data_IF_934527436390
#
_entry.id   IF_934527436390
#
_cell.length_a   1.000
_cell.length_b   1.000
_cell.length_c   1.000
_cell.angle_alpha   90.00
_cell.angle_beta   90.00
_cell.angle_gamma   90.00
#
_symmetry.space_group_name_H-M   'P 1'
#
loop_
_entity.id
_entity.type
_entity.pdbx_description
1 polymer ?
#
# COMPACT_ATOMS: atom_id res chain seq x y z
N UNK A 1 10.19 5.68 14.21
CA UNK A 1 10.71 5.98 13.03
C UNK A 1 10.20 7.08 12.01
N UNK A 2 11.13 7.81 11.67
CA UNK A 2 10.91 8.86 10.47
C UNK A 2 12.10 9.13 9.54
N UNK A 3 11.50 10.12 8.13
CA UNK A 3 12.96 10.17 7.55
C UNK A 3 13.46 11.64 7.47
N UNK A 4 14.72 12.06 7.32
CA UNK A 4 15.40 12.87 7.69
C UNK A 4 16.62 12.86 6.82
N UNK A 5 17.36 14.44 6.86
CA UNK A 5 18.60 14.47 6.01
C UNK A 5 19.73 15.07 7.10
N UNK A 6 20.74 14.66 7.48
CA UNK A 6 21.58 15.37 8.36
C UNK A 6 22.57 16.41 7.78
N UNK A 7 22.47 16.37 6.32
CA UNK A 7 23.67 17.15 5.58
C UNK A 7 24.39 16.66 4.52
N UNK A 8 24.93 15.47 5.37
CA UNK A 8 25.98 14.13 4.88
C UNK A 8 25.28 13.34 3.91
N UNK A 9 24.08 12.66 4.60
CA UNK A 9 23.64 10.95 3.93
C UNK A 9 22.76 11.47 2.98
N UNK A 10 22.35 12.40 2.81
CA UNK A 10 20.96 13.05 2.39
C UNK A 10 19.80 12.73 2.52
N UNK A 11 18.58 12.38 2.32
CA UNK A 11 17.45 11.76 3.10
C UNK A 11 17.21 10.37 3.11
N UNK A 12 17.33 10.21 4.50
CA UNK A 12 16.93 8.94 4.78
C UNK A 12 16.29 8.14 5.98
N UNK A 13 16.50 6.69 6.34
CA UNK A 13 15.62 6.12 7.67
C UNK A 13 16.46 6.79 8.71
N UNK A 14 15.69 7.21 9.77
CA UNK A 14 15.87 7.26 11.19
C UNK A 14 15.27 7.08 11.63
N UNK A 15 15.52 6.38 13.04
CA UNK A 15 15.38 6.07 14.40
C UNK A 15 14.99 6.96 15.51
N UNK A 16 14.41 7.01 16.40
CA UNK A 16 13.96 7.44 18.03
C UNK A 16 13.54 7.28 18.71
N UNK A 17 13.85 7.25 20.09
CA UNK A 17 12.94 6.90 21.52
C UNK A 17 12.54 8.32 21.83
N UNK A 18 12.61 9.46 21.40
CA UNK A 18 12.06 10.51 21.58
C UNK A 18 13.15 11.42 22.32
N UNK A 19 14.72 11.24 22.45
CA UNK A 19 15.38 11.67 22.87
C UNK A 19 16.91 12.20 22.26
N UNK A 20 17.66 12.95 22.02
CA UNK A 20 18.60 13.34 21.09
C UNK A 20 19.71 12.65 21.04
N UNK A 21 19.74 11.89 22.25
CA UNK A 21 21.04 10.37 22.48
C UNK A 21 20.25 8.94 21.87
N UNK A 22 19.19 9.06 21.97
CA UNK A 22 18.61 8.24 20.68
C UNK A 22 17.91 7.87 19.50
N UNK A 23 17.90 9.60 19.13
CA UNK A 23 17.69 10.00 17.49
C UNK A 23 19.55 9.13 16.58
N UNK A 24 19.03 8.67 15.83
CA UNK A 24 20.24 7.94 14.94
C UNK A 24 19.87 7.63 13.09
N UNK A 25 20.36 7.97 12.57
CA UNK A 25 20.33 7.41 11.18
C UNK A 25 20.22 5.48 11.53
N UNK A 26 19.42 5.07 10.81
CA UNK A 26 18.83 3.30 10.91
C UNK A 26 20.16 2.79 9.71
N UNK A 27 19.75 3.39 8.77
CA UNK A 27 20.31 3.03 7.70
C UNK A 27 20.68 4.21 6.59
N UNK A 28 21.91 4.27 6.20
CA UNK A 28 22.15 4.91 5.03
C UNK A 28 21.72 4.05 3.62
N UNK A 29 20.57 3.70 3.08
CA UNK A 29 20.12 3.22 2.19
C UNK A 29 20.62 3.64 0.57
N UNK A 30 20.58 4.96 0.17
CA UNK A 30 21.41 5.21 -1.02
C UNK A 30 22.97 6.04 -0.74
N UNK A 31 23.91 5.24 -0.15
CA UNK A 31 24.77 5.82 0.11
C UNK A 31 25.51 7.04 0.04
N UNK A 32 26.12 7.50 0.59
CA UNK A 32 26.60 9.12 0.76
C UNK A 32 25.16 10.57 0.39
N UNK A 33 25.36 11.30 -0.54
CA UNK A 33 24.94 12.51 -0.39
C UNK A 33 23.71 12.18 -0.94
N UNK A 34 23.04 10.80 -1.38
CA UNK A 34 22.17 10.33 -2.43
C UNK A 34 20.58 10.37 -1.32
N UNK A 35 19.75 10.38 -2.11
CA UNK A 35 18.13 10.28 -0.99
C UNK A 35 17.54 9.25 -1.22
N UNK A 36 17.51 8.52 -0.09
CA UNK A 36 16.89 7.14 -0.46
C UNK A 36 15.08 7.21 -0.37
N UNK A 37 14.97 8.70 0.42
CA UNK A 37 13.14 9.20 0.91
C UNK A 37 12.51 8.21 0.90
N UNK A 38 12.39 7.55 2.35
CA UNK A 38 11.75 6.56 2.62
C UNK A 38 10.79 7.59 3.08
N UNK A 39 9.44 6.74 2.26
CA UNK A 39 7.74 7.32 2.66
C UNK A 39 6.91 6.06 3.33
N UNK A 40 5.75 6.32 3.47
CA UNK A 40 4.96 5.04 3.80
C UNK A 40 5.14 4.20 5.03
N UNK A 41 5.80 4.73 6.25
CA UNK A 41 6.15 4.39 7.01
C UNK A 41 4.91 3.19 8.03
N UNK A 42 4.67 2.02 7.59
CA UNK A 42 4.06 1.27 8.38
C UNK A 42 4.28 0.16 9.15
N UNK A 43 4.06 0.61 10.54
CA UNK A 43 4.18 -1.14 11.25
C UNK A 43 3.08 -2.38 11.09
N UNK A 44 3.83 -3.74 10.67
CA UNK A 44 3.28 -4.65 10.53
C UNK A 44 3.88 -5.67 11.40
N UNK A 45 3.39 -6.74 11.98
CA UNK A 45 4.00 -7.96 12.31
C UNK A 45 5.61 -7.51 13.42
N UNK A 46 5.26 -6.04 14.05
CA UNK A 46 6.45 -5.89 14.70
C UNK A 46 7.62 -5.19 14.22
N UNK A 47 7.50 -5.30 12.38
CA UNK A 47 8.36 -4.88 11.87
C UNK A 47 8.03 -3.40 10.84
N UNK A 48 9.06 -2.66 10.40
CA UNK A 48 8.74 -1.73 9.88
C UNK A 48 8.79 -1.59 8.73
N UNK A 49 7.94 -1.35 7.83
CA UNK A 49 7.97 -1.39 6.23
C UNK A 49 7.19 0.02 5.82
N UNK A 50 8.65 0.17 4.70
CA UNK A 50 8.32 1.60 4.01
C UNK A 50 8.60 1.42 2.79
N UNK A 51 8.50 2.57 1.68
CA UNK A 51 8.94 2.67 0.79
C UNK A 51 10.48 3.18 0.16
N UNK A 52 11.51 2.62 -0.08
CA UNK A 52 12.56 3.08 -0.34
C UNK A 52 13.48 3.15 -1.95
N UNK A 53 14.46 3.76 -2.27
CA UNK A 53 15.22 3.72 -3.53
C UNK A 53 16.60 3.77 -2.44
N UNK A 54 17.11 2.64 -3.17
CA UNK A 54 18.93 1.96 -2.85
C UNK A 54 19.72 3.05 -4.37
N UNK A 55 19.16 3.77 -5.25
CA UNK A 55 19.59 4.40 -6.04
C UNK A 55 20.24 3.21 -7.03
N UNK A 56 19.84 2.09 -6.89
CA UNK A 56 20.16 0.50 -8.10
C UNK A 56 18.59 -0.07 -8.41
N UNK A 57 17.38 0.05 -7.73
CA UNK A 57 16.46 -0.51 -8.13
C UNK A 57 15.20 0.18 -8.69
N UNK A 58 15.35 1.84 -7.61
CA UNK A 58 14.29 2.55 -7.84
C UNK A 58 13.12 1.87 -6.46
N UNK A 59 12.52 3.38 -6.10
CA UNK A 59 11.60 2.78 -5.47
C UNK A 59 10.86 1.67 -5.08
N UNK A 60 11.56 0.84 -4.12
CA UNK A 60 10.79 -0.53 -3.65
C UNK A 60 10.22 -0.23 -2.11
N UNK A 61 9.95 -2.02 -2.00
CA UNK A 61 9.26 -1.95 -0.65
C UNK A 61 10.58 -2.50 0.84
N UNK A 62 10.65 -1.90 1.50
CA UNK A 62 11.56 -2.41 2.39
C UNK A 62 11.44 -2.96 3.47
N UNK A 63 11.75 -3.48 4.31
CA UNK A 63 11.24 -4.16 5.59
C UNK A 63 12.75 -3.78 6.76
N UNK A 64 12.03 -3.63 8.06
CA UNK A 64 13.08 -3.02 9.26
C UNK A 64 12.85 -3.75 10.43
N UNK A 65 13.63 -4.91 11.07
CA UNK A 65 13.58 -4.77 12.26
C UNK A 65 13.80 -3.55 13.51
N UNK A 66 14.15 -2.40 13.15
CA UNK A 66 14.99 -1.35 13.65
C UNK A 66 16.62 -1.50 13.98
N UNK A 67 17.29 -2.50 13.01
CA UNK A 67 18.42 -2.68 13.08
C UNK A 67 19.12 -2.36 11.74
N UNK A 68 20.60 -2.12 11.42
CA UNK A 68 20.91 -1.97 10.16
C UNK A 68 20.86 -2.99 9.55
N UNK A 69 20.93 -4.14 10.32
CA UNK A 69 21.38 -5.77 9.46
C UNK A 69 20.54 -6.22 9.42
N UNK A 70 18.78 -5.61 10.22
CA UNK A 70 17.55 -6.20 9.90
C UNK A 70 17.02 -5.54 8.45
N UNK A 71 17.42 -4.31 7.90
CA UNK A 71 16.99 -3.42 6.87
C UNK A 71 17.50 -3.79 6.01
N UNK A 72 16.43 -4.41 4.74
CA UNK A 72 16.44 -4.52 3.51
C UNK A 72 15.30 -4.65 3.19
N UNK A 73 15.83 -4.94 1.69
CA UNK A 73 14.49 -4.82 0.18
C UNK A 73 13.48 -6.27 0.35
N UNK A 74 12.23 -6.09 0.42
CA UNK A 74 11.78 -6.97 0.62
C UNK A 74 11.90 -8.17 -0.22
N UNK A 75 11.42 -7.56 -1.72
CA UNK A 75 11.55 -7.96 -2.94
C UNK A 75 11.84 -6.56 -3.60
N UNK A 76 12.52 -7.18 -5.32
CA UNK A 76 12.42 -6.07 -6.41
C UNK A 76 10.97 -6.68 -7.42
N UNK A 77 10.03 -5.70 -7.08
CA UNK A 77 8.73 -6.14 -7.82
C UNK A 77 8.80 -6.20 -9.10
N UNK A 78 9.28 -4.96 -9.26
CA UNK A 78 9.48 -4.22 -10.77
C UNK A 78 10.87 -4.71 -11.15
N UNK A 79 10.92 -5.56 -11.58
CA UNK A 79 12.50 -5.91 -11.82
C UNK A 79 13.34 -5.22 -13.46
N UNK A 80 14.79 -4.99 -13.37
CA UNK A 80 14.97 -4.15 -14.20
C UNK A 80 15.85 -2.75 -14.11
N UNK A 81 15.46 -2.16 -12.63
CA UNK A 81 15.99 -0.97 -12.11
C UNK A 81 14.67 -0.09 -12.26
N UNK A 82 13.50 -0.55 -12.51
CA UNK A 82 12.60 0.52 -12.59
C UNK A 82 11.94 0.48 -10.82
N UNK A 83 11.18 1.45 -10.39
CA UNK A 83 10.49 1.58 -9.43
C UNK A 83 8.89 1.08 -9.91
N UNK A 84 8.95 -0.02 -8.48
CA UNK A 84 7.36 -0.61 -8.69
C UNK A 84 7.00 0.61 -7.62
N UNK A 85 7.28 1.51 -6.89
CA UNK A 85 6.56 2.73 -6.06
C UNK A 85 5.54 1.88 -5.33
N UNK A 86 5.78 1.57 -4.19
CA UNK A 86 4.87 0.72 -3.26
C UNK A 86 4.18 2.40 -2.22
N UNK A 87 2.67 1.84 -2.38
CA UNK A 87 1.81 2.99 -1.53
C UNK A 87 0.89 2.28 -1.26
N UNK A 88 0.02 2.84 -0.49
CA UNK A 88 -1.20 2.64 0.57
C UNK A 88 -0.86 1.45 1.19
N UNK A 89 0.16 1.41 1.85
CA UNK A 89 1.09 0.13 3.12
C UNK A 89 0.09 0.79 4.14
N UNK A 90 -0.72 -0.56 4.48
CA UNK A 90 -1.57 -0.91 5.36
C UNK A 90 -1.76 -2.23 6.16
N UNK A 91 -1.32 -2.29 7.46
CA UNK A 91 -1.06 -3.69 8.53
C UNK A 91 -3.06 -4.19 8.46
N UNK A 92 -2.52 -5.29 7.96
CA UNK A 92 -3.71 -6.68 8.45
C UNK A 92 -3.46 -7.49 8.93
N UNK A 93 -3.40 -7.96 10.46
CA UNK A 93 -3.45 -8.47 11.11
C UNK A 93 -1.62 -8.53 11.22
N UNK A 94 -1.05 -9.60 11.02
CA UNK A 94 0.57 -10.05 10.67
C UNK A 94 1.17 -9.83 9.22
N UNK A 95 0.02 -9.55 8.76
CA UNK A 95 0.29 -9.25 6.79
C UNK A 95 0.32 -7.78 6.88
N UNK A 96 1.14 -7.50 5.80
CA UNK A 96 1.29 -5.82 4.92
C UNK A 96 0.85 -6.02 3.76
N UNK A 97 -0.62 -5.40 3.64
CA UNK A 97 -1.07 -5.06 1.91
C UNK A 97 -0.57 -4.00 1.70
N UNK A 98 -0.39 -3.95 0.18
CA UNK A 98 -0.18 -2.39 -0.22
C UNK A 98 -0.61 -2.50 -1.73
N UNK A 99 0.23 -1.60 -2.42
CA UNK A 99 -0.25 -1.45 -3.88
C UNK A 99 1.01 -1.21 -4.77
N UNK A 100 1.51 -1.94 -5.56
CA UNK A 100 3.05 -1.66 -6.18
C UNK A 100 2.67 -2.01 -7.90
N UNK A 101 3.34 -1.26 -8.96
CA UNK A 101 3.55 -1.47 -10.14
C UNK A 101 4.66 -2.88 -10.53
N UNK A 102 4.15 -3.86 -11.00
CA UNK A 102 4.96 -4.62 -11.62
C UNK A 102 5.66 -4.84 -13.65
N UNK A 103 6.22 -5.64 -13.83
CA UNK A 103 6.70 -5.59 -15.35
C UNK A 103 5.68 -6.37 -16.31
N UNK A 104 4.28 -6.20 -15.44
CA UNK A 104 3.07 -7.69 -16.57
C UNK A 104 2.08 -6.82 -16.00
N UNK A 105 1.20 -6.29 -14.76
CA UNK A 105 0.12 -6.21 -14.77
C UNK A 105 -0.13 -5.09 -13.98
N UNK A 106 0.70 -3.68 -14.41
CA UNK A 106 0.90 -2.37 -14.19
C UNK A 106 0.22 -2.74 -12.33
N UNK A 107 -0.08 -1.59 -11.52
CA UNK A 107 -0.22 -1.12 -10.09
C UNK A 107 -1.75 -2.41 -10.12
N UNK A 108 -1.41 -2.96 -8.83
CA UNK A 108 -2.16 -4.28 -8.64
C UNK A 108 -1.93 -4.69 -7.24
N UNK A 109 -2.90 -5.04 -6.34
CA UNK A 109 -2.97 -5.49 -4.91
C UNK A 109 -1.43 -6.63 -4.69
N UNK A 110 -1.14 -6.06 -3.54
CA UNK A 110 0.16 -7.04 -3.19
C UNK A 110 -0.10 -7.18 -1.70
N UNK A 111 0.16 -8.23 -1.29
CA UNK A 111 0.75 -8.90 0.10
C UNK A 111 2.27 -8.53 0.61
N UNK A 112 2.62 -9.05 1.56
CA UNK A 112 4.25 -9.48 2.15
C UNK A 112 3.77 -10.10 3.67
N UNK A 113 4.55 -10.84 4.39
CA UNK A 113 4.81 -11.21 4.97
C UNK A 113 6.40 -11.15 5.61
N UNK A 114 7.13 -10.07 4.65
CA UNK A 114 8.52 -9.39 5.18
C UNK A 114 9.35 -9.99 4.49
N UNK A 115 8.74 -11.32 3.63
CA UNK A 115 10.07 -11.71 3.09
C UNK A 115 9.90 -12.02 1.78
N UNK A 116 10.88 -11.80 0.79
CA UNK A 116 10.48 -12.06 -0.82
C UNK A 116 9.68 -12.87 -1.09
N UNK A 117 9.64 -14.37 -0.75
CA UNK A 117 8.64 -15.98 -0.36
C UNK A 117 6.95 -15.26 -0.37
N UNK A 118 6.75 -14.92 0.29
CA UNK A 118 5.40 -14.24 0.96
C UNK A 118 5.15 -13.00 0.14
N UNK A 119 6.17 -12.04 -0.61
CA UNK A 119 5.42 -11.23 -1.42
C UNK A 119 4.88 -11.58 -2.58
N UNK A 120 3.93 -11.34 -2.59
CA UNK A 120 2.74 -11.99 -3.58
C UNK A 120 1.69 -10.99 -4.14
N UNK A 121 1.39 -11.40 -5.69
CA UNK A 121 0.42 -10.36 -6.05
C UNK A 121 -0.82 -10.76 -5.28
N UNK A 122 -1.80 -10.17 -5.12
CA UNK A 122 -3.17 -10.86 -4.31
C UNK A 122 -4.47 -10.74 -5.60
N UNK A 123 -4.30 -9.26 -6.38
CA UNK A 123 -5.21 -9.29 -7.33
C UNK A 123 -4.70 -7.93 -9.09
N UNK A 124 -5.24 -8.69 -9.70
CA UNK A 124 -4.78 -7.58 -10.46
C UNK A 124 -6.15 -7.25 -10.70
N UNK A 125 -6.76 -6.07 -10.87
CA UNK A 125 -7.73 -5.34 -11.68
C UNK A 125 -8.01 -5.47 -12.82
N UNK A 126 -7.08 -5.24 -13.55
CA UNK A 126 -7.30 -5.00 -15.15
C UNK A 126 -6.28 -5.41 -15.85
N UNK A 127 -6.30 -6.89 -16.23
CA UNK A 127 -5.50 -7.49 -16.82
C UNK A 127 -5.49 -7.54 -17.99
N UNK A 128 -4.52 -7.29 -18.82
CA UNK A 128 -4.39 -7.19 -20.20
C UNK A 128 -4.11 -5.86 -20.85
N UNK A 129 -3.74 -5.29 -19.56
CA UNK A 129 -3.72 -3.46 -19.83
C UNK A 129 -2.36 -2.94 -18.67
N UNK A 130 -1.28 -2.65 -19.16
CA UNK A 130 -0.62 -2.48 -18.17
C UNK A 130 -0.87 -0.39 -17.57
N UNK A 131 -2.06 0.18 -18.15
CA UNK A 131 -2.68 1.37 -17.43
C UNK A 131 -3.67 1.27 -18.92
N UNK A 132 -5.05 1.82 -18.37
CA UNK A 132 -5.47 2.16 -19.39
C UNK A 132 -5.76 3.59 -20.11
N UNK A 133 -5.94 4.42 -21.28
CA UNK A 133 -5.46 5.48 -21.97
C UNK A 133 -5.89 6.71 -21.05
N UNK A 134 -6.49 6.35 -20.05
CA UNK A 134 -7.24 7.68 -19.15
C UNK A 134 -6.32 7.87 -17.83
N UNK A 135 -6.57 9.18 -18.10
CA UNK A 135 -5.56 9.69 -16.38
C UNK A 135 -6.64 9.56 -15.27
N UNK A 136 -7.12 8.50 -14.75
CA UNK A 136 -7.98 8.35 -13.72
C UNK A 136 -7.78 7.37 -12.43
N UNK A 137 -7.73 7.67 -11.71
CA UNK A 137 -7.22 6.95 -10.32
C UNK A 137 -8.41 5.70 -10.58
N UNK A 138 -8.06 4.38 -11.29
CA UNK A 138 -8.81 3.40 -11.55
C UNK A 138 -7.78 2.10 -10.74
N UNK A 139 -6.68 2.62 -10.17
CA UNK A 139 -5.79 1.79 -9.04
C UNK A 139 -6.37 1.38 -8.33
N UNK A 140 -5.95 0.13 -7.57
CA UNK A 140 -6.88 0.09 -6.05
C UNK A 140 -5.74 1.03 -5.24
N UNK A 141 -6.91 1.55 -4.04
CA UNK A 141 -6.54 2.72 -3.56
C UNK A 141 -7.32 2.55 -1.96
N UNK A 142 -7.51 3.51 -0.94
CA UNK A 142 -8.14 3.49 -0.08
C UNK A 142 -8.19 2.28 1.06
N UNK A 143 -6.95 1.63 0.91
CA UNK A 143 -6.85 0.13 1.73
C UNK A 143 -7.36 0.18 3.20
N UNK A 144 -8.20 0.10 3.83
CA UNK A 144 -8.31 0.08 5.06
C UNK A 144 -8.82 -1.22 5.84
N UNK A 145 -7.77 -1.60 6.61
CA UNK A 145 -8.39 -2.95 7.15
C UNK A 145 -9.32 -2.69 8.54
N UNK A 146 -10.17 -3.75 8.30
CA UNK A 146 -11.37 -3.82 9.46
C UNK A 146 -11.16 -5.57 9.68
N UNK A 147 -10.83 -5.57 11.11
CA UNK A 147 -10.08 -6.65 11.33
C UNK A 147 -9.40 -7.62 10.50
N UNK A 148 -9.62 -8.87 10.66
CA UNK A 148 -8.41 -9.71 9.58
C UNK A 148 -8.85 -9.34 7.88
N UNK A 149 -9.58 -8.40 7.68
CA UNK A 149 -9.83 -8.31 5.68
C UNK A 149 -9.25 -6.81 5.53
N UNK A 150 -8.78 -6.92 4.29
CA UNK A 150 -8.97 -6.19 3.56
C UNK A 150 -10.54 -5.37 2.95
N UNK A 151 -10.41 -3.91 3.12
CA UNK A 151 -11.25 -2.92 2.39
C UNK A 151 -10.21 -2.10 1.24
N UNK A 152 -10.95 -2.16 0.10
CA UNK A 152 -10.09 -1.07 -0.56
C UNK A 152 -11.09 -0.76 -1.78
N UNK A 153 -11.21 0.59 -2.46
CA UNK A 153 -11.59 0.91 -3.83
C UNK A 153 -10.74 0.28 -4.94
N UNK A 154 -11.56 -0.20 -6.15
CA UNK A 154 -10.58 -0.58 -7.30
C UNK A 154 -11.87 -0.35 -8.03
N UNK A 155 -10.99 -0.44 -9.24
CA UNK A 155 -12.15 -0.44 -10.61
C UNK A 155 -11.50 -1.54 -11.48
N UNK A 156 -12.72 -2.54 -12.02
CA UNK A 156 -12.26 -3.54 -12.58
C UNK A 156 -12.74 -3.88 -14.00
N UNK A 157 -12.61 -2.58 -14.91
CA UNK A 157 -13.07 -2.34 -16.17
C UNK A 157 -14.05 -2.64 -16.92
N UNK A 158 -14.98 -2.68 -15.46
CA UNK A 158 -16.62 -2.59 -15.70
C UNK A 158 -17.68 -1.93 -14.76
N UNK A 159 -18.39 -1.75 -14.75
CA UNK A 159 -19.78 -1.08 -13.86
C UNK A 159 -18.75 0.82 -13.72
N UNK A 160 -19.16 1.22 -12.36
CA UNK A 160 -18.13 2.60 -11.84
C UNK A 160 -17.57 2.37 -11.56
N UNK A 161 -17.00 3.72 -11.52
CA UNK A 161 -15.45 3.45 -11.41
C UNK A 161 -14.47 3.45 -10.08
N UNK A 162 -15.67 3.79 -8.55
CA UNK A 162 -15.33 3.87 -7.35
C UNK A 162 -16.28 2.70 -6.70
N UNK A 163 -15.56 1.29 -7.39
CA UNK A 163 -15.95 0.11 -6.72
C UNK A 163 -15.23 -0.11 -4.93
N UNK A 164 -16.22 -0.88 -4.36
CA UNK A 164 -16.04 -1.39 -3.14
C UNK A 164 -16.04 -2.96 -3.43
N UNK A 165 -14.59 -3.24 -2.73
CA UNK A 165 -13.86 -4.31 -2.57
C UNK A 165 -13.86 -4.76 -1.21
N UNK A 166 -13.47 -6.37 -0.50
CA UNK A 166 -12.94 -6.69 0.22
C UNK A 166 -12.12 -7.90 0.33
N UNK A 167 -10.93 -8.19 0.27
CA UNK A 167 -9.84 -8.98 0.59
C UNK A 167 -9.72 -9.73 1.80
N UNK A 168 -9.22 -11.18 1.81
CA UNK A 168 -8.74 -11.60 2.73
C UNK A 168 -7.29 -12.44 2.06
N UNK A 169 -6.70 -11.43 1.20
CA UNK A 169 -5.36 -11.72 1.14
C UNK A 169 -4.99 -12.89 0.16
N UNK A 170 -5.87 -13.43 -0.69
CA UNK A 170 -6.02 -14.21 -1.98
C UNK A 170 -7.21 -13.68 -2.82
N UNK A 171 -6.59 -13.84 -4.54
CA UNK A 171 -7.64 -13.67 -5.89
C UNK A 171 -8.76 -14.07 -5.76
N UNK A 172 -9.02 -15.24 -5.29
CA UNK A 172 -10.47 -15.63 -4.90
C UNK A 172 -11.16 -15.41 -3.97
N UNK A 173 -10.73 -14.58 -2.70
CA UNK A 173 -11.19 -14.07 -1.72
C UNK A 173 -10.93 -12.68 -2.18
N UNK A 174 -10.49 -12.04 -2.79
CA UNK A 174 -10.65 -10.46 -3.38
C UNK A 174 -12.14 -10.23 -4.25
N UNK A 175 -12.82 -9.74 -3.17
CA UNK A 175 -14.53 -9.89 -3.77
C UNK A 175 -15.07 -8.52 -3.92
N UNK A 176 -15.81 -8.10 -4.93
CA UNK A 176 -16.44 -6.77 -5.12
C UNK A 176 -17.83 -6.81 -4.29
N UNK A 177 -17.93 -5.79 -3.35
CA UNK A 177 -19.00 -6.48 -2.29
C UNK A 177 -19.92 -4.85 -3.33
N UNK A 178 -19.57 -3.63 -3.46
CA UNK A 178 -20.69 -2.98 -4.52
C UNK A 178 -20.14 -2.52 -5.35
N UNK A 179 -20.81 -2.11 -6.51
CA UNK A 179 -20.43 -1.89 -7.90
C UNK A 179 -19.99 -0.52 -8.61
N UNK A 180 -20.58 0.53 -7.27
CA UNK A 180 -20.20 2.17 -7.24
C UNK A 180 -20.55 2.95 -6.15
N UNK A 181 -19.94 3.13 -5.32
CA UNK A 181 -19.59 4.22 -4.20
C UNK A 181 -19.31 5.54 -4.25
N UNK A 182 -19.20 5.70 -5.87
CA UNK A 182 -19.10 6.99 -6.05
C UNK A 182 -19.46 7.36 -7.32
N UNK A 183 -19.88 8.55 -7.49
CA UNK A 183 -20.27 8.90 -9.07
C UNK A 183 -18.89 9.27 -9.38
N UNK A 184 -18.35 8.74 -11.03
CA UNK A 184 -17.43 9.65 -11.32
C UNK A 184 -16.29 10.17 -10.58
N UNK A 185 -15.15 9.40 -10.48
CA UNK A 185 -13.80 10.49 -9.57
C UNK A 185 -13.53 11.56 -10.15
N UNK A 186 -13.76 12.29 -11.30
CA UNK A 186 -14.19 13.62 -11.79
C UNK A 186 -14.77 14.32 -11.12
N UNK A 187 -15.60 14.11 -10.64
CA UNK A 187 -16.64 14.81 -9.57
C UNK A 187 -16.56 15.15 -8.56
N UNK A 188 -15.20 15.02 -8.28
CA UNK A 188 -14.06 15.48 -6.57
C UNK A 188 -15.03 15.34 -5.51
N UNK A 189 -15.15 14.37 -5.09
CA UNK A 189 -16.09 13.31 -4.18
C UNK A 189 -15.23 12.39 -3.83
N UNK A 190 -14.57 12.43 -2.16
CA UNK A 190 -13.45 11.95 -1.47
C UNK A 190 -14.61 10.53 -1.52
N UNK A 191 -13.63 8.92 -1.73
CA UNK A 191 -13.87 8.15 -1.23
C UNK A 191 -13.70 8.22 0.33
N UNK A 192 -13.85 7.99 1.27
CA UNK A 192 -14.03 7.87 2.43
C UNK A 192 -14.42 6.27 3.02
N UNK A 193 -13.04 5.71 3.29
CA UNK A 193 -13.49 3.92 4.11
C UNK A 193 -12.85 4.17 5.33
N UNK A 194 -13.74 4.02 5.97
CA UNK A 194 -13.29 4.32 7.65
C UNK A 194 -14.04 3.01 8.77
N UNK A 195 -12.58 2.27 8.89
CA UNK A 195 -13.00 0.77 10.42
C UNK A 195 -13.87 1.59 11.71
N UNK A 196 -14.75 0.87 11.74
CA UNK A 196 -15.35 1.15 13.17
C UNK A 196 -15.59 0.12 13.41
N UNK A 197 -15.11 -0.34 14.63
CA UNK A 197 -15.40 -2.07 15.59
C UNK A 197 -15.15 -2.99 14.02
N UNK A 198 -15.79 -3.98 14.04
CA UNK A 198 -15.80 -5.11 12.79
C UNK A 198 -16.53 -4.73 11.85
N UNK A 199 -16.81 -3.19 11.73
CA UNK A 199 -17.70 -2.76 10.23
C UNK A 199 -16.75 -1.63 9.17
N UNK A 200 -17.23 -1.60 7.97
CA UNK A 200 -16.62 -0.40 7.33
C UNK A 200 -17.81 0.69 6.84
N UNK A 201 -17.53 1.80 7.31
CA UNK A 201 -18.35 3.10 6.85
C UNK A 201 -17.65 3.56 5.69
N UNK A 202 -18.69 4.15 5.09
CA UNK A 202 -18.51 4.63 3.39
C UNK A 202 -19.56 5.68 2.82
N UNK A 203 -19.16 6.28 2.35
CA UNK A 203 -19.75 7.47 1.52
C UNK A 203 -20.67 6.30 0.41
N UNK A 204 -21.76 6.40 0.02
CA UNK A 204 -21.93 5.67 -0.94
C UNK A 204 -23.55 6.99 -1.55
N UNK A 205 -22.86 7.75 -3.12
CA UNK A 205 -24.07 9.08 -3.06
C UNK A 205 -23.41 10.03 -2.10
N UNK A 206 -24.88 10.91 -1.61
CA UNK A 206 -24.89 11.13 -0.03
C UNK A 206 -25.18 10.40 0.69
N UNK A 207 -24.67 9.03 0.39
CA UNK A 207 -25.68 8.75 2.04
C UNK A 207 -24.63 7.92 2.68
N UNK A 208 -25.10 7.91 3.87
CA UNK A 208 -23.67 6.98 4.50
C UNK A 208 -23.94 5.17 4.84
N UNK A 209 -23.33 4.59 3.99
CA UNK A 209 -23.09 3.51 4.39
C UNK A 209 -22.35 2.65 4.81
N UNK A 210 -22.71 0.83 5.38
CA UNK A 210 -22.17 -0.06 6.26
C UNK A 210 -21.62 -0.65 5.44
N UNK A 211 -20.38 -1.83 5.35
CA UNK A 211 -20.22 -2.96 5.28
C UNK A 211 -19.92 -3.51 6.25
N UNK A 212 -20.46 -5.14 6.48
CA UNK A 212 -19.53 -6.11 7.53
C UNK A 212 -18.59 -7.00 6.51
N UNK A 213 -18.70 -6.67 5.42
CA UNK A 213 -17.30 -7.56 4.09
C UNK A 213 -17.97 -8.34 3.30
N UNK A 214 -19.59 -8.01 3.35
CA UNK A 214 -20.56 -9.64 2.68
C UNK A 214 -21.16 -8.46 1.88
N UNK A 215 -21.33 -8.97 0.62
CA UNK A 215 -22.46 -8.19 -0.85
C UNK A 215 -23.88 -8.19 0.03
N UNK A 216 -24.56 -9.13 1.22
CA UNK A 216 -25.64 -8.97 1.43
C UNK A 216 -25.96 -7.51 3.19
N UNK A 217 -24.73 -7.69 3.70
CA UNK A 217 -24.20 -6.81 5.07
C UNK A 217 -23.83 -5.19 4.43
N UNK A 218 -23.84 -4.96 2.98
CA UNK A 218 -23.63 -3.65 2.48
C UNK A 218 -24.66 -3.07 1.56
N UNK A 219 -24.46 -2.00 2.80
CA UNK A 219 -26.02 -0.55 2.48
C UNK A 219 -25.96 0.20 3.88
#
# INVERSE_FOLDING_TARGET
YFSADDGVHGRELWSTDGTPGGTRLLMDLNPGVASSAPTALTIADGRLYFEADDGQHGGELWVSDGTAAGTHMVKDVNAGGRPSFPSNLTAVGDELFFTANDSEHGRALWRSDGTAAGTELVKDFFPGSFDPPVPLPILPTHLTAVGDRLFLTAWDGTGGYGQLWVSDGTDEGTVKLDGSIGEDPRAGRLEVLTAVGDRLFYNHGEDLWTSDGTPEGTM
#
